data_IF_107111129564
#
_entry.id   IF_107111129564
#
_cell.length_a   1.000
_cell.length_b   1.000
_cell.length_c   1.000
_cell.angle_alpha   90.00
_cell.angle_beta   90.00
_cell.angle_gamma   90.00
#
_symmetry.space_group_name_H-M   'P 1'
#
loop_
_entity.id
_entity.type
_entity.pdbx_description
1 polymer ?
#
# COMPACT_ATOMS: atom_id res chain seq x y z
N UNK A 1 15.06 -21.13 -1.85
CA UNK A 1 14.62 -21.74 -3.16
C UNK A 1 14.96 -20.28 -4.40
N UNK A 2 14.42 -19.17 -4.24
CA UNK A 2 14.63 -18.33 -5.26
C UNK A 2 15.50 -16.56 -3.96
N UNK A 3 16.07 -15.65 -4.78
CA UNK A 3 15.94 -14.57 -3.97
C UNK A 3 15.58 -13.65 -4.86
N UNK A 4 14.91 -13.03 -4.46
CA UNK A 4 14.16 -11.87 -5.62
C UNK A 4 14.41 -10.79 -4.90
N UNK A 5 14.95 -9.65 -5.87
CA UNK A 5 15.64 -8.35 -5.28
C UNK A 5 15.40 -7.08 -6.68
N UNK A 6 15.85 -6.19 -6.45
CA UNK A 6 15.78 -4.92 -7.33
C UNK A 6 16.70 -4.98 -8.67
N UNK A 7 16.15 -4.77 -9.75
CA UNK A 7 18.00 -5.25 -10.29
C UNK A 7 18.98 -3.55 -10.69
N UNK A 8 19.12 -3.35 -9.68
CA UNK A 8 20.27 -2.38 -9.46
C UNK A 8 21.40 -3.45 -8.51
N UNK A 9 21.08 -4.47 -8.04
CA UNK A 9 21.84 -6.20 -7.45
C UNK A 9 22.19 -6.94 -8.86
N UNK A 10 21.43 -6.39 -9.88
CA UNK A 10 22.42 -7.48 -10.74
C UNK A 10 23.95 -7.20 -11.06
N UNK A 11 24.01 -6.35 -10.92
CA UNK A 11 25.59 -6.43 -11.14
C UNK A 11 26.70 -7.18 -9.92
N UNK A 12 26.29 -7.02 -8.61
CA UNK A 12 26.59 -8.05 -8.03
C UNK A 12 26.34 -9.94 -7.96
N UNK A 13 25.29 -9.88 -8.97
CA UNK A 13 24.82 -11.23 -9.20
C UNK A 13 26.54 -12.46 -9.44
N UNK A 14 27.16 -11.87 -10.17
CA UNK A 14 28.59 -12.89 -10.50
C UNK A 14 29.22 -12.95 -9.04
N UNK A 15 28.97 -12.44 -8.27
CA UNK A 15 29.97 -12.67 -7.20
C UNK A 15 29.41 -13.25 -6.09
N UNK A 16 27.79 -13.51 -5.94
CA UNK A 16 27.32 -14.29 -5.29
C UNK A 16 27.41 -15.60 -6.02
N UNK A 17 27.29 -16.00 -7.05
CA UNK A 17 27.78 -17.23 -7.45
C UNK A 17 29.14 -17.60 -7.23
N UNK A 18 29.91 -16.89 -7.41
CA UNK A 18 31.52 -17.35 -6.98
C UNK A 18 31.24 -18.11 -5.16
N UNK A 19 30.57 -16.68 -4.58
CA UNK A 19 30.50 -17.42 -3.23
C UNK A 19 30.00 -18.96 -3.23
N UNK A 20 28.84 -19.29 -3.78
CA UNK A 20 28.36 -20.11 -3.32
C UNK A 20 29.54 -21.60 -3.97
N UNK A 21 30.01 -21.52 -5.25
CA UNK A 21 30.96 -21.85 -5.64
C UNK A 21 32.50 -22.07 -4.49
N UNK A 22 33.11 -21.40 -4.16
CA UNK A 22 33.91 -21.41 -3.34
C UNK A 22 33.69 -22.05 -1.86
N UNK A 23 32.49 -21.70 -1.46
CA UNK A 23 32.16 -22.55 -0.21
C UNK A 23 31.16 -24.17 -0.52
N UNK A 24 31.40 -24.74 -1.84
CA UNK A 24 30.83 -25.74 -2.17
C UNK A 24 29.17 -25.88 -1.94
N UNK A 25 28.72 -24.87 -2.02
CA UNK A 25 27.27 -25.31 -1.94
C UNK A 25 26.51 -24.46 -3.35
N UNK A 26 27.04 -25.27 -4.18
CA UNK A 26 26.20 -24.95 -5.62
C UNK A 26 25.47 -26.14 -5.46
N UNK A 27 25.05 -27.12 -5.19
CA UNK A 27 23.72 -27.84 -4.85
C UNK A 27 22.85 -27.22 -4.49
N UNK A 28 23.26 -26.43 -3.52
CA UNK A 28 21.75 -25.30 -2.66
C UNK A 28 21.75 -23.92 -3.21
N UNK A 29 22.29 -23.47 -4.39
CA UNK A 29 22.67 -22.43 -4.67
C UNK A 29 21.00 -22.05 -5.44
N UNK A 30 20.09 -20.70 -4.72
CA UNK A 30 18.88 -20.36 -5.25
C UNK A 30 18.89 -20.13 -6.42
N UNK A 31 18.16 -19.93 -7.16
CA UNK A 31 17.39 -19.19 -8.34
C UNK A 31 17.48 -17.83 -8.01
N UNK A 32 18.44 -16.80 -8.42
CA UNK A 32 17.71 -15.15 -8.54
C UNK A 32 16.96 -14.78 -9.91
N UNK A 33 15.96 -13.80 -9.18
CA UNK A 33 15.30 -12.72 -9.92
C UNK A 33 15.50 -11.67 -9.62
N UNK A 34 15.66 -10.73 -10.77
CA UNK A 34 16.05 -9.20 -10.84
C UNK A 34 14.66 -8.99 -11.31
N UNK A 35 13.71 -8.17 -10.11
CA UNK A 35 12.49 -7.14 -10.68
C UNK A 35 13.10 -6.08 -10.99
N UNK A 36 12.24 -5.02 -12.17
CA UNK A 36 12.36 -3.70 -12.73
C UNK A 36 12.04 -2.74 -11.45
N UNK A 37 12.24 -1.68 -11.75
CA UNK A 37 12.79 -0.47 -10.86
C UNK A 37 11.34 -0.02 -10.67
N UNK A 38 10.76 0.07 -9.42
CA UNK A 38 9.96 1.53 -9.58
C UNK A 38 9.89 2.69 -9.63
N UNK A 39 9.21 3.00 -10.57
CA UNK A 39 9.67 4.62 -11.12
C UNK A 39 8.50 5.76 -10.50
N UNK A 40 9.18 7.20 -10.54
CA UNK A 40 8.46 8.20 -10.41
C UNK A 40 6.81 8.35 -10.65
N UNK A 41 6.30 8.94 -10.33
CA UNK A 41 4.54 9.14 -10.86
C UNK A 41 4.61 10.13 -12.20
N UNK A 42 5.50 10.96 -11.80
CA UNK A 42 6.51 12.14 -13.17
C UNK A 42 7.69 11.69 -13.06
N UNK A 43 8.01 11.91 -14.54
CA UNK A 43 9.44 12.10 -15.08
C UNK A 43 9.78 10.32 -15.64
N UNK A 44 11.47 9.99 -15.89
CA UNK A 44 12.04 8.70 -15.46
C UNK A 44 12.56 9.10 -14.86
N UNK A 45 12.53 7.85 -13.44
CA UNK A 45 13.99 7.88 -12.64
C UNK A 45 13.31 6.78 -11.56
N UNK A 46 14.48 6.15 -10.64
CA UNK A 46 13.98 5.48 -9.76
C UNK A 46 13.37 6.23 -8.50
N UNK A 47 11.60 5.82 -7.72
CA UNK A 47 11.37 6.20 -6.77
C UNK A 47 12.32 6.09 -5.89
N UNK A 48 12.34 7.49 -5.07
CA UNK A 48 13.01 7.21 -3.75
C UNK A 48 12.11 7.64 -2.26
N UNK A 49 12.48 7.28 -1.09
CA UNK A 49 12.00 7.62 -0.03
C UNK A 49 11.68 9.31 0.20
N UNK A 50 12.09 10.11 -0.45
CA UNK A 50 12.31 11.34 -0.72
C UNK A 50 11.29 11.69 -1.69
N UNK A 51 10.77 11.10 -2.62
CA UNK A 51 9.82 11.52 -3.22
C UNK A 51 8.66 10.91 -2.66
N UNK A 52 8.30 9.98 -1.76
CA UNK A 52 7.26 10.04 -0.87
C UNK A 52 6.65 11.47 -0.22
N UNK A 53 7.83 11.51 0.90
CA UNK A 53 8.06 12.97 1.71
C UNK A 53 7.24 13.78 0.75
N UNK A 54 7.67 14.40 -0.51
CA UNK A 54 7.46 15.47 -1.40
C UNK A 54 6.17 15.27 -1.67
N UNK A 55 6.13 14.15 -2.56
CA UNK A 55 4.56 14.22 -3.13
C UNK A 55 3.58 13.73 -1.90
N UNK A 56 3.64 13.60 -0.88
CA UNK A 56 2.83 13.13 0.08
C UNK A 56 1.71 12.07 0.19
N UNK A 57 2.59 10.68 -0.17
CA UNK A 57 2.14 9.38 -0.29
C UNK A 57 3.14 8.89 0.51
N UNK A 58 2.91 8.23 1.45
CA UNK A 58 3.36 6.83 2.37
C UNK A 58 4.62 6.22 1.55
N UNK A 59 5.12 5.26 1.90
CA UNK A 59 6.36 4.78 1.31
C UNK A 59 6.25 3.34 2.45
N UNK A 60 6.73 3.50 3.68
CA UNK A 60 6.98 2.59 4.56
C UNK A 60 5.71 1.91 5.18
N UNK A 61 4.89 0.82 5.37
CA UNK A 61 3.98 0.17 5.97
C UNK A 61 3.60 0.84 7.73
N UNK A 62 4.49 1.21 7.97
CA UNK A 62 4.77 2.09 9.17
C UNK A 62 5.21 3.56 9.51
N UNK A 63 5.01 4.10 9.99
CA UNK A 63 5.26 5.41 10.39
C UNK A 63 6.90 5.34 10.89
N UNK A 64 7.83 5.89 10.01
CA UNK A 64 8.97 5.53 10.30
C UNK A 64 9.56 6.74 11.32
N UNK A 65 10.47 6.77 12.07
CA UNK A 65 11.00 7.43 12.64
C UNK A 65 12.91 7.28 12.32
N UNK A 66 13.16 8.42 11.83
CA UNK A 66 14.68 8.05 11.81
C UNK A 66 15.58 8.55 12.88
N UNK A 67 16.18 7.31 13.23
CA UNK A 67 17.22 7.55 14.48
C UNK A 67 18.10 8.27 14.41
N UNK A 68 18.93 9.08 13.63
CA UNK A 68 20.02 9.96 12.83
C UNK A 68 19.59 10.93 13.13
N UNK A 69 18.28 11.17 12.03
CA UNK A 69 18.38 12.86 11.52
C UNK A 69 16.96 13.17 12.60
N UNK A 70 16.43 12.09 13.20
CA UNK A 70 15.22 12.81 13.50
C UNK A 70 13.53 12.93 12.79
N UNK A 71 14.08 13.05 11.66
CA UNK A 71 12.80 13.15 10.60
C UNK A 71 11.18 11.78 11.09
N UNK A 72 10.99 12.13 10.34
CA UNK A 72 9.35 11.11 10.53
C UNK A 72 8.79 10.94 9.13
N UNK A 73 8.99 9.80 8.94
CA UNK A 73 8.14 9.51 7.42
C UNK A 73 6.55 9.15 7.73
N UNK A 74 5.52 9.11 7.32
CA UNK A 74 4.29 8.93 7.12
C UNK A 74 4.34 7.12 6.71
N UNK A 75 3.65 6.37 7.88
CA UNK A 75 3.17 4.91 7.14
C UNK A 75 2.16 4.94 6.21
N UNK A 76 1.75 3.61 5.73
CA UNK A 76 0.52 3.40 4.69
C UNK A 76 -0.37 3.34 5.79
N UNK A 77 -0.67 2.57 7.47
CA UNK A 77 -1.23 2.22 8.17
C UNK A 77 -1.68 3.38 8.94
N UNK A 78 -0.93 4.69 9.45
CA UNK A 78 -1.20 6.07 10.12
C UNK A 78 -1.56 7.11 9.02
N UNK A 79 -1.52 6.49 7.55
CA UNK A 79 -2.24 7.06 6.29
C UNK A 79 -3.44 6.57 5.98
N UNK A 80 -4.08 5.49 6.51
CA UNK A 80 -5.26 5.09 6.47
C UNK A 80 -5.63 4.57 5.98
N UNK A 81 -4.97 3.84 5.03
CA UNK A 81 -4.97 2.31 4.17
C UNK A 81 -5.18 1.36 4.80
N UNK A 82 -6.19 0.60 4.33
CA UNK A 82 -5.76 -0.61 4.79
C UNK A 82 -5.23 -1.59 4.12
N UNK A 83 -4.78 -3.00 5.42
CA UNK A 83 -3.78 -4.11 4.38
C UNK A 83 -4.00 -4.59 3.12
N UNK A 84 -5.16 -4.66 2.88
CA UNK A 84 -5.48 -5.08 1.85
C UNK A 84 -5.70 -4.69 0.17
N UNK A 85 -5.41 -3.62 0.48
CA UNK A 85 -5.84 -2.25 -0.35
C UNK A 85 -3.85 -2.22 -0.35
N UNK A 86 -3.41 -1.98 0.25
CA UNK A 86 -1.78 -2.18 0.41
C UNK A 86 -1.50 -3.43 -0.41
N UNK A 87 -1.57 -3.59 -0.43
CA UNK A 87 -0.93 -5.47 -0.67
C UNK A 87 -1.63 -6.02 -2.13
N UNK A 88 -2.61 -5.42 -2.53
CA UNK A 88 -3.08 -5.56 -3.75
C UNK A 88 -2.82 -4.58 -4.78
N UNK A 89 -2.36 -3.60 -4.16
CA UNK A 89 -2.16 -2.31 -4.97
C UNK A 89 -0.13 -2.38 -5.33
N UNK A 90 0.40 -2.88 -4.34
CA UNK A 90 1.64 -3.20 -4.57
C UNK A 90 2.27 -4.69 -5.49
N UNK A 91 1.01 -5.34 -5.46
CA UNK A 91 1.21 -6.93 -6.11
C UNK A 91 1.12 -6.47 -7.83
N UNK A 92 0.23 -5.24 -8.01
CA UNK A 92 0.11 -4.89 -9.63
C UNK A 92 1.16 -4.02 -9.79
N UNK A 93 2.58 -3.63 -8.69
CA UNK A 93 3.43 -3.00 -9.42
C UNK A 93 4.73 -3.90 -9.77
N UNK A 94 4.69 -4.13 -11.36
CA UNK A 94 5.53 -4.63 -11.79
C UNK A 94 4.98 -6.30 -12.16
N UNK A 95 3.59 -6.50 -12.08
CA UNK A 95 3.12 -7.98 -11.90
C UNK A 95 1.75 -7.97 -12.39
N UNK A 96 1.77 -8.84 -13.01
CA UNK A 96 -0.27 -8.86 -13.62
C UNK A 96 -0.52 -10.64 -13.48
N UNK A 97 -2.16 -10.55 -13.47
CA UNK A 97 -2.48 -12.34 -13.04
C UNK A 97 -2.88 -12.64 -14.66
N UNK A 98 -2.79 -12.23 -15.64
CA UNK A 98 -2.63 -12.21 -17.03
C UNK A 98 -4.27 -12.37 -17.34
N UNK A 99 -4.85 -11.46 -17.15
CA UNK A 99 -6.46 -11.24 -16.93
C UNK A 99 -6.55 -9.86 -16.41
N UNK A 100 -7.77 -9.07 -17.11
CA UNK A 100 -8.12 -7.95 -16.71
C UNK A 100 -8.44 -7.73 -15.00
N UNK A 101 -8.35 -8.69 -14.42
CA UNK A 101 -8.20 -8.87 -12.56
C UNK A 101 -7.58 -7.87 -11.99
N UNK A 102 -8.23 -6.44 -11.51
CA UNK A 102 -7.24 -5.57 -10.61
C UNK A 102 -7.38 -6.16 -9.10
N UNK A 103 -9.01 -6.67 -8.66
CA UNK A 103 -9.05 -6.41 -7.16
C UNK A 103 -9.08 -7.99 -7.30
N UNK A 104 -8.01 -8.51 -6.08
CA UNK A 104 -7.64 -9.39 -6.11
C UNK A 104 -7.61 -9.79 -4.16
N UNK A 105 -8.21 -10.95 -3.88
CA UNK A 105 -8.37 -11.50 -2.38
C UNK A 105 -6.64 -12.03 -2.07
N UNK A 106 -5.60 -11.91 -1.04
CA UNK A 106 -4.48 -12.32 -0.92
C UNK A 106 -4.56 -13.81 -1.14
N UNK A 107 -5.87 -15.32 -1.13
CA UNK A 107 -5.77 -16.36 -2.19
C UNK A 107 -5.71 -15.70 -3.27
N UNK A 108 -6.11 -15.27 -3.98
CA UNK A 108 -5.81 -14.94 -5.46
C UNK A 108 -4.73 -15.06 -5.71
N UNK A 109 -4.12 -13.82 -5.17
CA UNK A 109 -2.49 -13.68 -5.11
C UNK A 109 -2.13 -14.34 -5.19
N UNK A 110 -1.78 -15.65 -3.86
CA UNK A 110 -1.45 -17.02 -3.82
C UNK A 110 -0.96 -17.51 -5.13
N UNK A 111 -3.03 -18.01 -5.46
CA UNK A 111 -2.95 -18.62 -6.42
C UNK A 111 -2.68 -18.51 -7.90
N UNK A 112 -2.14 -16.96 -7.95
CA UNK A 112 -2.27 -16.36 -9.39
C UNK A 112 -0.94 -15.97 -9.63
N UNK A 113 -0.12 -15.89 -8.50
CA UNK A 113 1.21 -15.22 -8.73
C UNK A 113 2.28 -16.40 -9.63
N UNK A 114 2.99 -15.59 -10.06
CA UNK A 114 3.76 -16.49 -11.01
C UNK A 114 5.21 -15.37 -10.86
N UNK A 115 6.58 -15.89 -10.93
CA UNK A 115 7.41 -14.93 -11.50
C UNK A 115 7.70 -14.53 -13.09
N UNK A 116 6.68 -15.26 -13.79
CA UNK A 116 7.29 -15.25 -14.87
C UNK A 116 6.50 -14.07 -16.01
N UNK A 117 5.28 -13.79 -15.18
CA UNK A 117 4.81 -12.76 -15.24
C UNK A 117 4.63 -11.06 -15.00
N UNK A 118 6.29 -11.26 -13.85
CA UNK A 118 6.77 -9.79 -13.53
C UNK A 118 7.54 -9.37 -14.83
N UNK A 119 6.97 -7.64 -14.73
CA UNK A 119 7.42 -6.82 -16.21
C UNK A 119 8.80 -6.88 -16.09
N UNK A 120 9.47 -6.70 -16.97
CA UNK A 120 10.87 -6.63 -17.53
C UNK A 120 11.05 -5.18 -17.54
N UNK A 121 9.67 -4.07 -17.54
CA UNK A 121 9.90 -2.62 -17.90
C UNK A 121 9.66 -2.16 -16.47
N UNK A 122 10.16 -0.62 -16.04
CA UNK A 122 9.84 -0.53 -14.93
C UNK A 122 8.64 -0.33 -14.56
N UNK A 123 7.80 -0.35 -13.28
CA UNK A 123 6.85 0.29 -13.13
C UNK A 123 6.39 1.60 -12.34
N UNK A 124 5.63 2.51 -12.90
CA UNK A 124 5.16 4.12 -12.30
C UNK A 124 4.45 3.87 -11.15
N UNK A 125 4.98 4.22 -10.43
CA UNK A 125 4.05 4.56 -9.08
C UNK A 125 3.04 5.50 -8.82
N UNK A 126 1.57 4.69 -9.44
CA UNK A 126 0.75 5.85 -9.46
C UNK A 126 -0.17 5.74 -7.66
N UNK A 127 -0.15 6.98 -7.25
CA UNK A 127 -0.47 6.72 -6.00
C UNK A 127 -2.05 7.09 -5.42
N UNK A 128 -2.89 7.49 -6.81
CA UNK A 128 -4.31 7.76 -6.98
C UNK A 128 -4.67 6.11 -7.33
N UNK A 129 -4.23 5.42 -8.37
CA UNK A 129 -4.26 3.88 -7.82
C UNK A 129 -4.14 3.17 -6.49
N UNK A 130 -3.38 3.34 -5.75
CA UNK A 130 -3.60 3.20 -4.50
C UNK A 130 -4.51 4.03 -3.51
N UNK A 131 -4.90 4.99 -3.79
CA UNK A 131 -6.20 5.41 -3.27
C UNK A 131 -7.31 4.74 -3.56
N UNK A 132 -7.71 4.57 -5.09
CA UNK A 132 -8.57 3.71 -5.59
C UNK A 132 -8.66 2.50 -4.49
N UNK A 133 -7.72 1.69 -4.71
CA UNK A 133 -7.86 0.48 -4.31
C UNK A 133 -8.28 0.63 -2.79
N UNK A 134 -8.11 1.54 -1.64
CA UNK A 134 -8.60 1.88 -0.75
C UNK A 134 -9.87 2.19 -0.70
N UNK A 135 -9.90 3.22 -1.41
CA UNK A 135 -12.04 2.81 -1.67
C UNK A 135 -12.62 1.97 -1.92
N UNK A 136 -12.10 0.91 -2.96
CA UNK A 136 -13.04 -0.41 -3.15
C UNK A 136 -12.90 -1.12 -1.69
N UNK A 137 -11.56 -1.33 -1.22
CA UNK A 137 -11.82 -2.35 0.17
C UNK A 137 -12.53 -1.49 1.27
N UNK A 138 -12.71 -0.35 1.21
CA UNK A 138 -13.56 0.27 2.06
C UNK A 138 -15.02 0.34 1.95
N UNK A 139 -15.31 -0.03 0.95
CA UNK A 139 -16.75 -0.17 0.58
C UNK A 139 -17.27 -1.48 0.59
N UNK A 140 -16.11 -1.99 0.47
CA UNK A 140 -16.44 -3.91 1.06
C UNK A 140 -16.52 -4.18 2.61
N UNK A 141 -15.94 -3.34 3.25
CA UNK A 141 -15.86 -3.16 4.72
C UNK A 141 -17.74 -2.97 5.07
N UNK A 142 -18.51 -3.37 5.89
CA UNK A 142 -19.92 -3.26 6.80
C UNK A 142 -19.32 -1.75 7.15
N UNK A 143 -20.60 -1.59 7.31
CA UNK A 143 -20.80 0.28 8.11
C UNK A 143 -20.52 -0.26 9.61
N UNK A 144 -20.72 -1.10 10.17
CA UNK A 144 -20.17 -1.54 11.56
C UNK A 144 -18.71 -1.22 11.71
N UNK A 145 -17.59 -1.90 10.66
CA UNK A 145 -16.44 -2.20 11.09
C UNK A 145 -15.97 -0.63 10.57
N UNK A 146 -16.45 -0.17 9.74
CA UNK A 146 -16.07 1.46 9.36
C UNK A 146 -16.62 2.69 10.18
N UNK A 147 -17.53 2.12 11.32
CA UNK A 147 -18.23 2.96 12.55
C UNK A 147 -17.22 2.73 13.48
N UNK A 148 -16.35 1.41 14.00
CA UNK A 148 -15.74 1.53 14.53
C UNK A 148 -14.48 2.48 14.68
N UNK A 149 -13.84 2.23 13.30
CA UNK A 149 -13.02 3.12 13.11
C UNK A 149 -12.97 4.33 12.97
N UNK A 150 -14.23 4.99 12.14
CA UNK A 150 -14.76 6.70 12.57
C UNK A 150 -14.90 6.91 13.75
N UNK A 151 -15.64 6.47 14.80
CA UNK A 151 -16.24 7.18 15.74
C UNK A 151 -15.27 7.44 17.02
N UNK A 152 -14.05 6.97 17.03
CA UNK A 152 -13.15 7.65 17.68
C UNK A 152 -12.26 9.10 16.89
N UNK A 153 -12.55 9.36 15.72
CA UNK A 153 -12.18 10.81 15.21
C UNK A 153 -13.71 11.64 15.70
N UNK A 154 -14.73 11.10 15.51
CA UNK A 154 -16.03 11.79 15.99
C UNK A 154 -15.69 12.25 17.59
N UNK A 155 -15.27 11.35 18.09
CA UNK A 155 -14.96 11.67 19.62
C UNK A 155 -13.81 12.79 20.22
N UNK A 156 -12.76 12.45 18.95
CA UNK A 156 -11.39 13.64 19.30
C UNK A 156 -11.95 14.85 18.78
N UNK A 157 -13.02 15.31 18.27
CA UNK A 157 -14.02 16.66 17.98
C UNK A 157 -14.35 16.84 18.99
N UNK A 158 -14.20 16.35 20.30
CA UNK A 158 -15.03 17.10 21.23
C UNK A 158 -16.93 15.93 21.56
N UNK A 159 -17.64 15.52 20.15
CA UNK A 159 -18.63 15.40 20.16
C UNK A 159 -18.91 13.41 20.83
N UNK A 160 -19.99 13.43 21.77
CA UNK A 160 -20.78 12.63 22.17
C UNK A 160 -21.65 12.03 22.08
N UNK A 161 -21.64 10.54 20.98
CA UNK A 161 -22.81 10.11 19.84
C UNK A 161 -22.74 8.66 20.32
N UNK A 162 -23.65 8.35 19.76
CA UNK A 162 -23.45 6.28 19.86
C UNK A 162 -23.26 5.70 18.57
N UNK A 163 -22.53 4.87 18.57
CA UNK A 163 -22.03 4.01 17.60
C UNK A 163 -23.02 3.70 16.57
N UNK A 164 -24.61 3.35 17.14
CA UNK A 164 -25.94 3.29 16.05
C UNK A 164 -26.20 4.67 15.18
N UNK A 165 -25.51 5.67 15.56
CA UNK A 165 -25.92 7.14 14.79
C UNK A 165 -24.75 7.17 14.15
N UNK A 166 -23.71 7.16 14.01
CA UNK A 166 -22.18 6.91 13.73
C UNK A 166 -22.37 5.97 12.46
N UNK A 167 -22.85 4.37 12.50
CA UNK A 167 -22.76 3.50 11.81
C UNK A 167 -23.82 4.10 10.49
N UNK A 168 -25.08 4.74 11.21
CA UNK A 168 -26.11 5.16 10.06
C UNK A 168 -25.37 6.57 8.64
N UNK A 169 -24.61 7.35 9.60
CA UNK A 169 -23.93 8.15 8.92
C UNK A 169 -23.23 7.52 8.06
N UNK A 170 -22.27 6.33 8.25
CA UNK A 170 -21.22 5.96 7.52
C UNK A 170 -21.91 5.35 6.42
N UNK A 171 -22.89 4.60 6.02
CA UNK A 171 -24.27 3.69 5.56
C UNK A 171 -24.44 4.83 4.67
N UNK A 172 -24.11 6.57 4.89
CA UNK A 172 -24.93 7.08 3.76
C UNK A 172 -23.84 7.74 2.83
N UNK A 173 -22.19 7.98 3.61
CA UNK A 173 -21.51 8.76 3.43
C UNK A 173 -19.87 7.99 2.85
N UNK A 174 -20.10 6.40 3.23
CA UNK A 174 -18.70 5.72 3.12
C UNK A 174 -18.34 5.80 1.14
N UNK A 175 -19.58 5.62 0.60
CA UNK A 175 -19.31 5.87 -0.68
C UNK A 175 -18.59 7.12 -1.65
N UNK A 176 -18.35 7.86 -0.93
CA UNK A 176 -17.59 9.56 -0.94
C UNK A 176 -16.34 10.01 -0.81
N UNK A 177 -15.85 8.65 0.19
CA UNK A 177 -14.48 8.91 0.65
C UNK A 177 -13.91 8.27 0.62
N UNK A 178 -11.93 8.11 -0.39
CA UNK A 178 -10.98 7.11 0.30
C UNK A 178 -10.86 6.87 0.92
N UNK A 179 -10.45 7.49 2.22
CA UNK A 179 -10.18 6.76 3.80
C UNK A 179 -11.12 7.40 4.83
N UNK A 180 -11.77 6.78 5.95
CA UNK A 180 -12.07 7.14 6.85
C UNK A 180 -11.91 8.50 7.64
N UNK A 181 -10.69 8.64 7.46
CA UNK A 181 -10.68 10.17 7.85
C UNK A 181 -10.62 11.12 7.19
N UNK A 182 -11.00 11.10 6.08
CA UNK A 182 -12.23 11.91 4.90
C UNK A 182 -13.60 12.22 5.72
N UNK A 183 -13.94 11.18 6.17
CA UNK A 183 -15.61 11.25 6.65
C UNK A 183 -15.64 12.69 7.42
N UNK A 184 -14.97 12.61 8.34
CA UNK A 184 -15.05 14.17 9.50
C UNK A 184 -15.37 15.01 8.54
N UNK A 185 -14.49 15.89 7.93
CA UNK A 185 -14.23 16.48 6.82
C UNK A 185 -15.75 16.42 5.33
N UNK A 186 -16.58 15.44 5.40
CA UNK A 186 -17.47 15.38 4.57
C UNK A 186 -18.47 15.62 5.11
N UNK A 187 -19.14 15.04 6.12
CA UNK A 187 -19.63 14.53 7.22
C UNK A 187 -20.43 15.37 8.56
N UNK A 188 -19.30 15.94 9.11
CA UNK A 188 -19.25 16.93 10.34
C UNK A 188 -20.40 17.51 10.61
N UNK A 189 -21.37 18.10 9.71
CA UNK A 189 -22.45 18.84 9.49
C UNK A 189 -23.70 18.11 10.42
N UNK A 190 -23.46 16.16 10.54
CA UNK A 190 -24.50 15.33 10.80
C UNK A 190 -24.38 15.27 12.65
N UNK A 191 -23.31 16.35 13.09
CA UNK A 191 -23.05 16.08 14.17
C UNK A 191 -22.65 17.28 15.08
N UNK A 192 -22.42 18.57 13.95
CA UNK A 192 -22.64 19.96 14.05
C UNK A 192 -23.40 20.38 14.11
N UNK A 193 -24.53 20.89 14.20
CA UNK A 193 -25.23 22.32 13.36
C UNK A 193 -24.72 23.39 12.70
N UNK A 194 -24.73 23.92 11.10
CA UNK A 194 -23.79 24.18 10.29
C UNK A 194 -24.58 25.89 10.99
N UNK A 195 -23.12 26.82 11.36
CA UNK A 195 -23.37 28.30 12.14
C UNK A 195 -23.88 29.15 10.57
#
# INVERSE_FOLDING_TARGET
THVIRGEEWLPSAPLHVLLYRFFGWEDTMPSFAHLSLLLKPEGNGKLSKRDGDRLGFPVFPLEWHDPKTGDVSSGYRESGYFPEAVVNFLALLGWNPGNDQEVMSMDDLIRLFDLSRCSKSGAKFDYEKGRWFNHHYLLEKSNTEIADLFLPIVESHGIQTTHAYVEKVVGMMKGRVNFVSELWDLCSFFFIAPT
#
